data_IF_565791745769
#
_entry.id   IF_565791745769
#
_cell.length_a   1.000
_cell.length_b   1.000
_cell.length_c   1.000
_cell.angle_alpha   90.00
_cell.angle_beta   90.00
_cell.angle_gamma   90.00
#
_symmetry.space_group_name_H-M   'P 1'
#
loop_
_entity.id
_entity.type
_entity.pdbx_description
1 polymer ?
#
# COMPACT_ATOMS: atom_id res chain seq x y z
N UNK A 1 -13.82 16.32 -7.34
CA UNK A 1 -12.46 14.86 -7.71
C UNK A 1 -11.13 15.47 -7.28
N UNK A 2 -10.96 15.29 -6.12
CA UNK A 2 -9.82 15.46 -5.03
C UNK A 2 -9.28 14.45 -4.34
N UNK A 3 -8.56 13.32 -5.02
CA UNK A 3 -8.64 12.13 -4.05
C UNK A 3 -7.02 12.45 -4.01
N UNK A 4 -7.19 13.08 -2.55
CA UNK A 4 -5.49 13.26 -1.85
C UNK A 4 -4.82 11.72 -1.13
N UNK A 5 -4.96 10.23 -2.05
CA UNK A 5 -5.49 9.26 -1.57
C UNK A 5 -4.07 8.43 -1.47
N UNK A 6 -3.15 8.62 -1.81
CA UNK A 6 -1.85 7.88 -1.22
C UNK A 6 -0.95 8.52 -0.51
N UNK A 7 -1.49 8.40 0.62
CA UNK A 7 -0.70 8.88 2.32
C UNK A 7 0.02 10.06 2.01
N UNK A 8 -0.12 10.90 1.97
CA UNK A 8 0.90 12.21 1.71
C UNK A 8 0.05 13.46 2.35
N UNK A 9 -1.43 13.34 3.55
CA UNK A 9 -1.86 14.09 3.99
C UNK A 9 -2.09 13.15 5.84
N UNK A 10 -1.20 13.37 6.44
CA UNK A 10 -1.56 13.28 7.48
C UNK A 10 -1.43 14.89 8.43
N UNK A 11 -2.18 15.61 8.43
CA UNK A 11 -2.50 16.57 9.63
C UNK A 11 -3.55 16.87 10.54
N UNK A 12 -4.32 15.52 10.63
CA UNK A 12 -5.22 15.52 11.77
C UNK A 12 -5.20 14.58 13.06
N UNK A 13 -4.08 14.56 13.94
CA UNK A 13 -4.06 14.05 15.12
C UNK A 13 -4.20 15.07 16.11
N UNK A 14 -4.61 15.39 16.92
CA UNK A 14 -3.94 15.99 17.97
C UNK A 14 -2.68 15.91 18.23
N UNK A 15 -1.33 16.68 18.40
CA UNK A 15 -0.58 15.42 19.06
C UNK A 15 -0.55 16.63 20.63
N UNK A 16 -0.39 15.58 21.66
CA UNK A 16 -0.07 16.16 22.75
C UNK A 16 1.59 15.95 23.25
N UNK A 17 2.21 15.62 22.49
CA UNK A 17 4.03 14.88 22.64
C UNK A 17 4.76 15.42 20.81
N UNK A 18 5.43 15.38 20.82
CA UNK A 18 6.41 16.10 19.49
C UNK A 18 6.93 15.11 19.18
N UNK A 19 7.74 14.78 20.43
CA UNK A 19 8.53 13.62 19.82
C UNK A 19 8.55 12.46 19.50
N UNK A 20 7.29 11.89 19.46
CA UNK A 20 6.41 10.46 19.69
C UNK A 20 5.94 10.40 17.73
N UNK A 21 5.73 11.30 17.17
CA UNK A 21 5.08 11.41 15.44
C UNK A 21 5.99 10.70 14.67
N UNK A 22 7.27 9.94 14.58
CA UNK A 22 7.35 9.82 13.04
C UNK A 22 5.95 9.48 12.55
N UNK A 23 5.91 10.21 11.17
CA UNK A 23 4.79 9.42 10.06
C UNK A 23 5.33 8.27 9.62
N UNK A 24 4.35 7.72 9.72
CA UNK A 24 4.16 5.88 8.63
C UNK A 24 4.49 6.83 7.63
N UNK A 25 5.43 5.57 6.70
CA UNK A 25 6.08 6.24 5.19
C UNK A 25 5.07 5.91 4.78
N UNK A 26 5.27 6.99 3.76
CA UNK A 26 3.70 7.19 2.19
C UNK A 26 4.00 5.80 2.10
N UNK A 27 2.53 5.19 1.95
CA UNK A 27 2.01 3.98 1.06
C UNK A 27 0.45 4.55 0.22
N UNK A 28 0.50 3.48 -0.91
CA UNK A 28 -0.87 4.12 -1.99
C UNK A 28 -2.00 2.59 -2.11
N UNK A 29 -2.44 2.55 -1.19
CA UNK A 29 -3.38 1.74 -1.71
C UNK A 29 -4.34 1.39 -2.83
N UNK A 30 -4.68 2.19 -3.14
CA UNK A 30 -4.94 2.29 -4.79
C UNK A 30 -4.02 1.93 -5.76
N UNK A 31 -2.98 1.76 -5.68
CA UNK A 31 -1.67 1.67 -6.04
C UNK A 31 -1.63 -0.13 -6.28
N UNK A 32 -1.55 -0.71 -4.78
CA UNK A 32 -1.51 -2.12 -4.40
C UNK A 32 -3.38 -2.76 -5.40
N UNK A 33 -4.25 -2.17 -5.10
CA UNK A 33 -5.48 -2.46 -5.63
C UNK A 33 -5.28 -2.86 -7.62
N UNK A 34 -4.86 -1.94 -7.53
CA UNK A 34 -4.59 -1.56 -9.65
C UNK A 34 -3.60 -2.70 -9.38
N UNK A 35 -2.29 -2.94 -8.90
CA UNK A 35 -1.78 -3.94 -9.33
C UNK A 35 -2.11 -5.69 -9.01
N UNK A 36 -3.59 -5.78 -7.93
CA UNK A 36 -4.00 -6.80 -8.10
C UNK A 36 -5.08 -6.62 -9.45
N UNK A 37 -5.60 -6.15 -9.78
CA UNK A 37 -6.43 -6.14 -11.23
C UNK A 37 -5.54 -6.51 -12.32
N UNK A 38 -4.36 -5.71 -11.98
CA UNK A 38 -3.87 -5.83 -13.48
C UNK A 38 -3.00 -7.50 -13.60
N UNK A 39 -2.66 -8.15 -12.26
CA UNK A 39 -2.30 -9.74 -12.21
C UNK A 39 -3.71 -10.66 -12.80
N UNK A 40 -4.75 -10.10 -11.70
CA UNK A 40 -5.96 -10.77 -12.24
C UNK A 40 -6.34 -10.76 -13.63
N UNK A 41 -5.72 -9.94 -14.23
CA UNK A 41 -6.33 -10.24 -15.99
C UNK A 41 -5.18 -10.28 -16.86
N UNK A 42 -3.77 -10.54 -16.09
CA UNK A 42 -2.66 -11.12 -16.56
C UNK A 42 -1.72 -12.22 -15.98
N UNK A 43 -2.02 -13.44 -16.51
CA UNK A 43 -1.00 -14.31 -15.22
C UNK A 43 0.76 -14.27 -15.58
N UNK A 44 1.28 -13.29 -16.62
CA UNK A 44 2.63 -13.32 -16.92
C UNK A 44 3.39 -11.85 -15.94
N UNK A 45 1.95 -11.05 -15.34
CA UNK A 45 2.67 -9.94 -14.68
C UNK A 45 3.06 -10.70 -12.94
N UNK A 46 2.64 -11.48 -12.78
CA UNK A 46 2.95 -12.42 -11.19
C UNK A 46 4.48 -12.51 -11.51
N UNK A 47 4.90 -13.33 -12.84
CA UNK A 47 6.42 -13.39 -12.62
C UNK A 47 7.24 -12.72 -13.02
N UNK A 48 6.89 -11.34 -12.96
CA UNK A 48 7.53 -9.77 -13.59
C UNK A 48 7.50 -9.37 -12.09
N UNK A 49 6.53 -9.53 -11.65
CA UNK A 49 6.46 -8.70 -9.90
C UNK A 49 7.39 -9.75 -8.84
N UNK A 50 7.16 -11.08 -8.98
CA UNK A 50 7.32 -12.12 -8.13
C UNK A 50 8.84 -12.10 -7.19
N UNK A 51 9.78 -11.33 -8.18
CA UNK A 51 11.24 -11.62 -8.27
C UNK A 51 11.60 -10.30 -6.84
N UNK A 52 10.70 -9.29 -6.36
CA UNK A 52 10.94 -8.20 -5.93
C UNK A 52 9.61 -7.72 -4.91
N UNK A 53 8.53 -8.67 -5.09
CA UNK A 53 7.32 -8.28 -4.39
C UNK A 53 7.14 -9.42 -3.27
N UNK A 54 7.38 -8.91 -2.05
CA UNK A 54 6.85 -10.20 -1.02
C UNK A 54 5.52 -9.33 -0.30
N UNK A 55 4.98 -10.53 0.28
CA UNK A 55 3.58 -9.85 1.00
C UNK A 55 3.58 -9.00 1.96
N UNK A 56 4.84 -9.29 2.86
CA UNK A 56 5.05 -7.89 3.89
C UNK A 56 5.22 -6.74 3.10
N UNK A 57 5.91 -5.98 2.08
CA UNK A 57 5.37 -4.86 1.38
C UNK A 57 4.34 -4.32 1.12
N UNK A 58 3.23 -5.20 1.69
CA UNK A 58 1.79 -4.42 1.15
C UNK A 58 1.72 -4.11 2.63
N UNK A 59 0.71 -2.61 2.85
CA UNK A 59 0.72 -1.92 3.73
C UNK A 59 -0.91 -2.51 4.63
N UNK A 60 -1.66 -2.72 4.01
CA UNK A 60 -2.92 -3.35 4.27
C UNK A 60 -2.73 -4.83 4.75
N UNK A 61 -3.42 -5.69 5.88
CA UNK A 61 -3.05 -6.53 6.10
C UNK A 61 -4.06 -7.84 4.95
N UNK A 62 -5.04 -6.97 4.82
CA UNK A 62 -6.23 -7.93 3.84
C UNK A 62 -5.24 -8.17 1.95
N UNK A 63 -4.60 -7.34 1.65
CA UNK A 63 -3.74 -7.28 0.70
C UNK A 63 -3.21 -8.10 0.87
N UNK A 64 -1.84 -8.60 2.38
CA UNK A 64 -1.00 -9.43 2.33
C UNK A 64 -1.42 -10.47 2.10
N UNK A 65 -2.45 -10.69 2.65
CA UNK A 65 -2.98 -11.85 2.32
C UNK A 65 -3.49 -12.50 1.19
N UNK A 66 -4.71 -12.22 0.55
CA UNK A 66 -4.43 -11.87 -1.36
C UNK A 66 -3.52 -12.35 -1.90
N UNK A 67 -2.15 -11.30 -1.94
CA UNK A 67 -1.55 -11.80 -2.59
C UNK A 67 -0.19 -13.05 -1.89
N UNK A 68 -0.47 -13.97 -0.26
CA UNK A 68 -0.01 -14.53 -0.19
C UNK A 68 -0.12 -16.37 -0.67
N UNK A 69 -1.80 -16.00 -1.49
CA UNK A 69 -2.92 -17.42 -1.93
C UNK A 69 -2.02 -17.84 -2.90
#
# INVERSE_FOLDING_TARGET
MKDDRCNAQNPESGAKNFSERRPDPPYCIQAQQALFGANLLRNELYNSVASFLEPDHFYDPLHRQIYAV
#
